data_IF_355839790573
#
_entry.id   IF_355839790573
#
_cell.length_a   1.000
_cell.length_b   1.000
_cell.length_c   1.000
_cell.angle_alpha   90.00
_cell.angle_beta   90.00
_cell.angle_gamma   90.00
#
_symmetry.space_group_name_H-M   'P 1'
#
loop_
_entity.id
_entity.type
_entity.pdbx_description
1 polymer ?
#
# COMPACT_ATOMS: atom_id res chain seq x y z
N UNK A 1 -17.99 -17.95 -20.52
CA UNK A 1 -18.44 -17.09 -19.26
C UNK A 1 -17.20 -16.85 -18.92
N UNK A 2 -16.70 -15.29 -18.91
CA UNK A 2 -15.58 -14.66 -18.36
C UNK A 2 -15.04 -14.52 -17.18
N UNK A 3 -13.97 -15.57 -16.98
CA UNK A 3 -13.68 -15.65 -15.42
C UNK A 3 -13.69 -14.48 -14.67
N UNK A 4 -13.29 -13.19 -14.92
CA UNK A 4 -13.50 -12.03 -14.27
C UNK A 4 -14.70 -11.60 -13.88
N UNK A 5 -15.83 -12.29 -14.29
CA UNK A 5 -17.00 -11.77 -14.21
C UNK A 5 -17.63 -12.04 -12.57
N UNK A 6 -17.07 -13.27 -11.98
CA UNK A 6 -16.93 -14.48 -10.74
C UNK A 6 -16.61 -13.35 -9.59
N UNK A 7 -18.00 -13.59 -9.01
CA UNK A 7 -17.89 -13.67 -7.33
C UNK A 7 -16.70 -13.86 -6.55
N UNK A 8 -15.88 -13.14 -5.69
CA UNK A 8 -14.99 -13.72 -4.90
C UNK A 8 -14.91 -15.65 -4.09
N UNK A 9 -16.31 -15.31 -3.64
CA UNK A 9 -16.43 -16.69 -3.54
C UNK A 9 -16.50 -18.13 -4.05
N UNK A 10 -16.79 -17.58 -4.86
CA UNK A 10 -17.11 -18.52 -6.54
C UNK A 10 -15.88 -19.00 -6.77
N UNK A 11 -15.38 -17.64 -7.11
CA UNK A 11 -13.63 -18.41 -7.34
C UNK A 11 -13.02 -19.27 -6.35
N UNK A 12 -12.84 -18.79 -4.88
CA UNK A 12 -12.64 -19.14 -3.66
C UNK A 12 -12.81 -20.60 -3.58
N UNK A 13 -14.04 -21.61 -3.94
CA UNK A 13 -14.54 -22.56 -4.22
C UNK A 13 -14.15 -23.16 -5.33
N UNK A 14 -13.72 -22.50 -6.27
CA UNK A 14 -13.16 -23.27 -7.29
C UNK A 14 -11.61 -23.13 -7.73
N UNK A 15 -10.94 -22.93 -7.00
CA UNK A 15 -9.79 -22.56 -6.95
C UNK A 15 -9.28 -23.81 -5.73
N UNK A 16 -10.59 -23.83 -4.41
CA UNK A 16 -10.33 -24.87 -3.18
C UNK A 16 -10.74 -26.81 -4.20
N UNK A 17 -10.81 -26.71 -5.25
CA UNK A 17 -11.30 -27.69 -6.14
C UNK A 17 -10.39 -28.17 -6.85
N UNK A 18 -9.22 -27.40 -6.57
CA UNK A 18 -8.18 -27.30 -7.53
C UNK A 18 -7.87 -26.53 -9.03
N UNK A 19 -8.73 -25.49 -8.98
CA UNK A 19 -8.80 -24.59 -10.36
C UNK A 19 -7.69 -23.56 -10.53
N UNK A 20 -6.81 -23.96 -10.82
CA UNK A 20 -5.85 -22.63 -10.88
C UNK A 20 -6.00 -21.51 -11.38
N UNK A 21 -6.99 -21.67 -12.31
CA UNK A 21 -7.10 -20.61 -13.25
C UNK A 21 -8.09 -19.24 -12.53
N UNK A 22 -8.87 -20.02 -11.51
CA UNK A 22 -9.67 -19.30 -10.74
C UNK A 22 -8.85 -18.24 -9.57
N UNK A 23 -7.79 -19.29 -9.24
CA UNK A 23 -7.03 -18.85 -8.05
C UNK A 23 -6.19 -17.76 -9.14
N UNK A 24 -5.92 -17.54 -10.22
CA UNK A 24 -5.25 -16.77 -11.31
C UNK A 24 -5.91 -15.42 -11.09
N UNK A 25 -7.31 -15.59 -11.38
CA UNK A 25 -8.63 -14.42 -11.62
C UNK A 25 -8.09 -13.76 -10.22
N UNK A 26 -8.00 -14.36 -8.68
CA UNK A 26 -8.39 -13.59 -7.83
C UNK A 26 -6.48 -13.27 -7.27
N UNK A 27 -5.49 -14.13 -7.88
CA UNK A 27 -4.44 -12.95 -8.09
C UNK A 27 -4.60 -11.66 -9.03
N UNK A 28 -5.28 -11.55 -10.29
CA UNK A 28 -5.27 -10.41 -11.42
C UNK A 28 -6.05 -9.56 -10.71
N UNK A 29 -7.16 -9.64 -9.73
CA UNK A 29 -7.78 -9.06 -8.83
C UNK A 29 -7.19 -8.20 -7.85
N UNK A 30 -6.39 -8.59 -7.02
CA UNK A 30 -5.92 -8.16 -5.92
C UNK A 30 -4.37 -8.03 -5.93
N UNK A 31 -3.51 -8.39 -6.67
CA UNK A 31 -2.28 -7.93 -6.77
C UNK A 31 -1.58 -6.45 -6.39
N UNK A 32 -2.34 -5.43 -7.08
CA UNK A 32 -1.89 -4.30 -7.36
C UNK A 32 -2.17 -3.58 -5.74
N UNK A 33 -3.89 -4.17 -5.18
CA UNK A 33 -3.84 -3.56 -4.13
C UNK A 33 -3.17 -4.13 -2.68
N UNK A 34 -2.45 -5.88 -3.06
CA UNK A 34 -1.49 -6.54 -2.32
C UNK A 34 -0.46 -5.65 -2.43
N UNK A 35 0.19 -5.32 -3.68
CA UNK A 35 1.76 -4.74 -3.64
C UNK A 35 1.76 -3.31 -2.95
N UNK A 36 0.50 -2.37 -3.02
CA UNK A 36 0.34 -1.06 -2.63
C UNK A 36 0.28 -1.40 -1.14
N UNK A 37 -0.47 -2.02 -0.35
CA UNK A 37 -0.50 -2.62 0.61
C UNK A 37 0.97 -3.02 1.76
N UNK A 38 1.52 -3.98 0.88
CA UNK A 38 3.08 -3.89 0.51
C UNK A 38 4.02 -2.85 1.25
N UNK A 39 4.07 -2.18 0.34
CA UNK A 39 4.71 -0.51 -0.23
C UNK A 39 4.59 0.35 0.79
N UNK A 40 3.01 0.56 1.95
CA UNK A 40 2.57 0.90 3.02
C UNK A 40 3.39 0.41 3.82
N UNK A 41 4.13 -0.27 3.86
CA UNK A 41 4.79 -1.38 5.15
C UNK A 41 6.43 -0.97 4.72
N UNK A 42 6.77 -1.35 3.76
CA UNK A 42 7.85 -1.49 3.47
C UNK A 42 9.01 -0.40 3.36
N UNK A 43 8.13 0.63 2.17
CA UNK A 43 9.39 1.78 1.51
C UNK A 43 9.95 1.27 -0.29
N UNK A 44 10.13 0.11 0.14
CA UNK A 44 10.97 -0.43 -0.68
C UNK A 44 10.31 -1.22 -1.91
N UNK A 45 9.71 -1.19 -3.54
CA UNK A 45 9.20 -1.39 -4.28
C UNK A 45 9.43 -3.44 -4.93
N UNK A 46 10.49 -3.34 -4.59
CA UNK A 46 10.65 -4.88 -4.64
C UNK A 46 10.50 -5.73 -3.55
N UNK A 47 10.82 -5.32 -2.66
CA UNK A 47 10.95 -5.90 -1.13
C UNK A 47 9.16 -5.69 -1.19
N UNK A 48 8.32 -4.97 -1.55
CA UNK A 48 6.65 -5.29 -1.39
C UNK A 48 6.20 -6.02 -2.54
N UNK A 49 6.94 -6.21 -4.15
CA UNK A 49 6.18 -7.10 -4.85
C UNK A 49 6.56 -8.33 -4.23
N UNK A 50 7.73 -8.53 -3.74
CA UNK A 50 8.24 -9.94 -3.30
C UNK A 50 7.54 -10.91 -2.10
N UNK A 51 6.94 -9.44 -1.39
CA UNK A 51 6.40 -9.65 -0.08
C UNK A 51 4.69 -10.07 -0.50
N UNK A 52 4.24 -9.47 -1.86
CA UNK A 52 3.24 -9.69 -2.44
C UNK A 52 3.33 -11.07 -2.68
N UNK A 53 3.37 -11.44 -3.51
CA UNK A 53 3.79 -12.59 -4.26
C UNK A 53 3.90 -14.36 -3.18
N UNK A 54 4.60 -13.57 -2.39
CA UNK A 54 4.57 -14.83 -0.88
C UNK A 54 3.73 -14.60 -0.53
N UNK A 55 3.19 -13.42 -0.05
CA UNK A 55 1.85 -13.46 0.28
C UNK A 55 0.38 -14.29 -0.61
N UNK A 56 0.43 -14.60 -1.82
CA UNK A 56 -0.33 -15.02 -2.78
C UNK A 56 -0.02 -16.77 -2.36
N UNK A 57 1.40 -17.16 -2.71
CA UNK A 57 1.70 -18.66 -2.52
C UNK A 57 0.93 -19.24 -1.16
N UNK A 58 1.44 -18.13 0.00
CA UNK A 58 0.99 -18.92 1.80
C UNK A 58 -0.49 -18.45 1.09
N UNK A 59 -1.64 -17.83 0.63
CA UNK A 59 -3.16 -18.10 0.27
C UNK A 59 -3.56 -18.99 0.03
N UNK A 60 -2.22 -19.12 -1.26
CA UNK A 60 -2.88 -20.55 -2.45
C UNK A 60 -2.43 -21.69 -1.37
N UNK A 61 -1.75 -21.95 -0.72
CA UNK A 61 -1.78 -23.35 0.11
C UNK A 61 -2.55 -23.38 1.69
N UNK A 62 -2.55 -22.00 1.75
CA UNK A 62 -3.63 -21.91 3.27
C UNK A 62 -5.54 -21.92 2.55
N UNK A 63 -5.43 -21.60 1.23
CA UNK A 63 -6.72 -21.57 0.89
C UNK A 63 -7.90 -23.16 1.23
N UNK A 64 -6.95 -24.12 1.51
CA UNK A 64 -7.76 -25.29 1.80
C UNK A 64 -8.50 -24.75 3.53
N UNK A 65 -7.64 -24.16 4.19
CA UNK A 65 -8.01 -23.81 5.17
C UNK A 65 -8.96 -22.80 5.79
N UNK A 66 -9.09 -22.02 4.59
CA UNK A 66 -10.11 -20.86 4.68
C UNK A 66 -11.24 -21.37 4.63
N UNK A 67 -11.82 -20.56 5.98
CA UNK A 67 -13.42 -20.97 6.66
C UNK A 67 -14.36 -19.75 5.99
N UNK A 68 -14.07 -19.03 5.51
CA UNK A 68 -14.99 -18.10 4.97
C UNK A 68 -15.52 -17.22 6.00
N UNK A 69 -15.50 -17.12 7.02
CA UNK A 69 -15.43 -16.43 8.23
C UNK A 69 -15.67 -15.25 8.11
N UNK A 70 -14.44 -14.21 7.27
CA UNK A 70 -14.55 -13.09 6.58
C UNK A 70 -14.37 -13.49 5.58
N UNK A 71 -14.49 -11.93 4.62
CA UNK A 71 -14.47 -11.92 3.07
C UNK A 71 -13.04 -12.37 2.43
N UNK A 72 -12.51 -13.08 1.30
CA UNK A 72 -11.30 -13.29 0.78
C UNK A 72 -10.21 -11.89 1.11
N UNK A 73 -10.87 -11.19 0.84
CA UNK A 73 -9.65 -9.73 0.17
C UNK A 73 -9.36 -9.62 1.70
N UNK A 74 -10.27 -9.65 3.01
CA UNK A 74 -10.04 -9.35 4.09
C UNK A 74 -9.10 -10.30 4.67
N UNK A 75 -8.52 -11.09 4.24
CA UNK A 75 -8.07 -12.41 4.57
C UNK A 75 -6.74 -12.79 4.25
N UNK A 76 -6.75 -12.49 2.85
CA UNK A 76 -5.15 -11.94 2.15
C UNK A 76 -4.92 -10.92 2.61
N UNK A 77 -5.31 -9.59 2.62
CA UNK A 77 -4.54 -8.57 3.00
C UNK A 77 -4.09 -8.32 4.48
N UNK A 78 -4.69 -9.67 5.34
CA UNK A 78 -3.64 -10.14 6.75
C UNK A 78 -2.90 -10.88 6.22
N UNK A 79 -2.79 -11.69 5.32
CA UNK A 79 -1.54 -12.33 5.19
C UNK A 79 -0.59 -11.29 4.51
N UNK A 80 -0.84 -10.70 3.56
CA UNK A 80 0.30 -9.41 3.29
C UNK A 80 0.90 -8.46 4.03
N UNK A 81 -0.11 -7.51 5.55
CA UNK A 81 0.49 -7.39 6.23
C UNK A 81 2.02 -8.48 7.13
N UNK A 82 0.81 -9.47 7.53
CA UNK A 82 2.38 -10.41 7.75
C UNK A 82 3.26 -10.40 7.05
N UNK A 83 3.25 -10.76 5.91
CA UNK A 83 4.85 -10.46 5.12
C UNK A 83 5.72 -9.61 4.93
N UNK A 84 4.57 -8.39 4.54
CA UNK A 84 5.51 -7.51 4.60
C UNK A 84 5.77 -6.92 5.94
N UNK A 85 5.72 -6.88 7.13
CA UNK A 85 5.50 -6.81 8.54
C UNK A 85 7.20 -7.92 8.52
N UNK A 86 6.82 -9.03 8.87
CA UNK A 86 7.50 -9.96 8.48
C UNK A 86 9.55 -9.46 7.69
N UNK A 87 8.97 -9.00 6.55
CA UNK A 87 9.89 -8.45 5.60
C UNK A 87 10.93 -7.20 6.56
N UNK A 88 9.98 -6.22 6.94
CA UNK A 88 10.76 -5.08 7.34
C UNK A 88 11.44 -5.61 8.86
N UNK A 89 10.73 -6.36 9.66
CA UNK A 89 11.81 -6.73 10.55
C UNK A 89 13.12 -7.50 10.44
N UNK A 90 12.95 -7.98 8.91
CA UNK A 90 14.60 -8.83 8.92
C UNK A 90 15.43 -7.54 8.48
N UNK A 91 14.73 -6.68 7.35
CA UNK A 91 15.47 -5.50 7.25
C UNK A 91 16.18 -4.56 8.37
N UNK A 92 15.23 -4.18 9.18
CA UNK A 92 15.91 -3.89 10.48
C UNK A 92 17.01 -4.84 10.77
N UNK A 93 16.61 -5.85 11.22
CA UNK A 93 17.72 -6.55 11.97
C UNK A 93 19.09 -6.78 11.05
N UNK A 94 18.89 -6.88 9.94
CA UNK A 94 19.56 -7.04 8.75
C UNK A 94 20.98 -4.98 8.74
N UNK A 95 19.75 -4.53 8.69
CA UNK A 95 20.49 -3.02 8.30
C UNK A 95 21.42 -2.72 9.52
N UNK A 96 20.75 -3.37 11.06
CA UNK A 96 21.63 -3.11 12.16
C UNK A 96 22.72 -3.95 12.14
N UNK A 97 22.85 -5.07 11.92
CA UNK A 97 23.78 -6.03 11.50
C UNK A 97 24.89 -5.57 10.50
N UNK A 98 24.69 -4.70 9.65
CA UNK A 98 25.37 -3.76 9.04
C UNK A 98 25.64 -3.37 9.18
N UNK A 99 25.05 -1.79 10.12
CA UNK A 99 26.02 -0.91 10.62
C UNK A 99 26.95 -1.79 11.62
N UNK A 100 26.60 -2.27 12.48
CA UNK A 100 27.65 -3.15 13.57
C UNK A 100 28.90 -3.79 12.54
N UNK A 101 28.66 -4.21 11.12
CA UNK A 101 30.05 -4.75 10.45
C UNK A 101 30.71 -4.20 9.50
N UNK A 102 29.88 -2.82 9.52
CA UNK A 102 30.96 -1.63 8.64
C UNK A 102 30.66 -2.10 6.86
N UNK A 103 29.30 -2.74 6.28
CA UNK A 103 28.91 -2.90 5.38
C UNK A 103 27.83 -2.15 4.98
N UNK A 104 28.01 -1.20 4.20
CA UNK A 104 26.97 -0.60 3.30
C UNK A 104 25.66 -1.17 3.00
N UNK A 105 24.69 -0.92 3.66
CA UNK A 105 23.34 -1.34 3.12
C UNK A 105 23.06 -0.89 1.82
N UNK A 106 22.65 -1.68 0.83
CA UNK A 106 21.70 -1.83 -0.17
C UNK A 106 20.27 -0.83 -0.14
N UNK A 107 20.92 0.78 -1.14
CA UNK A 107 19.46 1.56 -0.88
C UNK A 107 18.58 0.85 -1.97
N UNK A 108 17.73 0.08 -1.96
CA UNK A 108 16.60 -0.10 -3.40
C UNK A 108 15.82 1.26 -3.34
N UNK A 109 15.68 1.08 -4.76
CA UNK A 109 14.89 2.17 -5.29
C UNK A 109 13.57 2.09 -4.89
N UNK A 110 13.52 3.70 -4.04
CA UNK A 110 11.82 3.94 -3.46
C UNK A 110 11.04 4.00 -4.71
N UNK A 111 10.26 2.92 -5.46
CA UNK A 111 9.60 3.31 -6.07
C UNK A 111 8.12 4.43 -5.52
N UNK A 112 7.06 4.39 -6.71
CA UNK A 112 6.46 5.12 -5.97
C UNK A 112 4.85 4.69 -5.25
N UNK A 113 4.70 4.55 -4.33
CA UNK A 113 3.47 3.80 -3.69
C UNK A 113 2.11 4.03 -4.88
N UNK A 114 1.54 5.83 -5.27
CA UNK A 114 0.54 6.11 -5.87
C UNK A 114 0.77 6.09 -8.08
N UNK A 115 2.34 5.43 -8.44
CA UNK A 115 2.71 5.19 -9.20
C UNK A 115 1.80 4.01 -9.79
N UNK A 116 1.55 3.01 -9.07
CA UNK A 116 0.97 1.78 -9.05
C UNK A 116 -0.55 2.34 -9.53
N UNK A 117 -1.11 3.67 -9.17
CA UNK A 117 -2.50 3.50 -9.71
C UNK A 117 -2.51 4.21 -11.62
N UNK A 118 -3.40 3.50 -12.30
CA UNK A 118 -2.86 4.31 -13.74
C UNK A 118 -3.63 5.42 -13.79
N UNK A 119 -2.67 6.53 -14.25
CA UNK A 119 -3.29 7.88 -14.93
C UNK A 119 -3.21 7.79 -16.37
N UNK A 120 -4.04 7.66 -16.57
CA UNK A 120 -5.17 7.49 -18.45
C UNK A 120 -5.85 8.88 -18.94
N UNK A 121 -5.41 9.49 -19.62
CA UNK A 121 -5.51 10.47 -20.46
C UNK A 121 -5.39 12.01 -20.41
N UNK A 122 -3.88 12.12 -19.89
CA UNK A 122 -3.61 13.47 -19.29
C UNK A 122 -2.68 14.22 -20.41
N UNK A 123 -2.66 15.23 -20.06
CA UNK A 123 -1.83 16.14 -21.33
C UNK A 123 -0.55 16.40 -20.21
N UNK A 124 0.64 16.28 -21.24
CA UNK A 124 2.06 16.17 -20.79
C UNK A 124 2.24 17.05 -19.60
N UNK A 125 1.51 18.41 -19.38
CA UNK A 125 1.40 19.54 -18.21
C UNK A 125 0.67 18.91 -16.82
N UNK A 126 -0.25 18.21 -17.40
CA UNK A 126 -1.48 17.54 -16.17
C UNK A 126 -0.67 16.35 -15.62
N UNK A 127 0.05 15.98 -16.31
CA UNK A 127 0.38 14.59 -15.81
C UNK A 127 2.05 14.92 -15.20
N UNK A 128 2.57 16.59 -15.45
CA UNK A 128 3.60 16.70 -14.25
C UNK A 128 3.39 17.26 -13.06
N UNK A 129 2.02 17.79 -12.99
CA UNK A 129 1.33 18.65 -11.76
C UNK A 129 1.14 17.57 -11.30
N UNK A 130 0.49 16.06 -11.82
CA UNK A 130 -0.12 15.10 -11.35
C UNK A 130 0.74 14.70 -10.32
N UNK A 131 2.24 14.53 -11.32
CA UNK A 131 3.22 13.66 -10.68
C UNK A 131 3.79 14.35 -9.06
N UNK A 132 3.88 15.48 -9.44
CA UNK A 132 4.11 16.26 -8.15
C UNK A 132 3.60 16.35 -7.36
N UNK A 133 1.99 15.96 -7.42
CA UNK A 133 0.97 16.40 -6.61
C UNK A 133 0.83 14.59 -5.70
N UNK A 134 1.30 13.81 -6.46
CA UNK A 134 1.51 12.69 -6.08
C UNK A 134 2.55 12.41 -4.96
N UNK A 135 3.44 12.76 -5.74
CA UNK A 135 5.06 12.71 -4.81
C UNK A 135 4.79 13.51 -3.05
N UNK A 136 3.99 14.33 -3.37
CA UNK A 136 4.01 15.11 -2.09
C UNK A 136 2.87 14.28 -1.35
N UNK A 137 1.94 13.71 -1.55
CA UNK A 137 1.03 12.95 -0.73
C UNK A 137 1.46 11.50 -0.26
N UNK A 138 2.53 11.16 -1.29
CA UNK A 138 3.30 10.35 -0.58
C UNK A 138 4.14 10.63 0.15
N UNK A 139 5.08 10.92 -0.18
CA UNK A 139 6.06 12.04 1.42
C UNK A 139 5.18 11.91 2.19
N UNK A 140 3.72 12.55 2.55
CA UNK A 140 2.86 13.16 3.52
C UNK A 140 2.55 11.78 4.09
N UNK A 141 1.89 10.44 3.22
CA UNK A 141 1.71 9.05 3.81
C UNK A 141 2.77 8.70 4.61
N UNK A 142 4.05 8.27 3.92
CA UNK A 142 5.16 8.04 4.57
C UNK A 142 5.43 8.45 5.76
N UNK A 143 4.88 10.06 6.08
CA UNK A 143 5.07 10.64 7.49
C UNK A 143 4.47 10.41 8.81
N UNK A 144 3.13 9.93 8.10
CA UNK A 144 1.92 9.14 9.32
C UNK A 144 2.94 8.04 10.15
N UNK A 145 2.63 8.07 11.51
CA UNK A 145 2.88 7.24 12.37
C UNK A 145 2.00 5.95 11.71
N UNK A 146 3.36 4.77 11.97
CA UNK A 146 3.12 3.53 11.29
C UNK A 146 1.79 3.20 10.99
N UNK A 147 0.53 3.17 12.47
CA UNK A 147 -0.44 2.44 12.74
C UNK A 147 -1.99 3.52 11.90
N UNK A 148 -1.36 4.91 11.82
CA UNK A 148 -2.10 5.55 10.99
C UNK A 148 -2.19 5.74 9.50
N UNK A 149 -0.60 5.02 8.98
CA UNK A 149 -0.21 4.66 7.83
C UNK A 149 -0.91 3.44 7.18
N UNK A 150 -1.06 2.83 8.40
CA UNK A 150 -1.92 1.55 7.94
C UNK A 150 -3.22 1.50 7.51
N UNK A 151 -4.28 2.22 9.02
CA UNK A 151 -5.27 2.67 8.74
C UNK A 151 -5.35 3.60 7.33
N UNK A 152 -4.87 4.39 7.03
CA UNK A 152 -4.88 5.02 5.83
C UNK A 152 -5.12 4.14 4.49
N UNK A 153 -3.91 3.09 4.09
CA UNK A 153 -3.47 2.64 2.93
C UNK A 153 -4.61 2.01 2.87
N UNK A 154 -5.38 0.93 3.87
CA UNK A 154 -6.45 -0.11 3.86
C UNK A 154 -7.47 0.31 3.82
N UNK A 155 -8.01 1.62 4.26
CA UNK A 155 -9.18 2.51 3.82
C UNK A 155 -9.25 3.20 2.58
N UNK A 156 -8.17 3.73 1.84
CA UNK A 156 -8.33 5.05 0.94
C UNK A 156 -7.57 4.38 -0.13
N UNK A 157 -6.62 3.15 -0.34
CA UNK A 157 -5.89 2.55 -1.32
C UNK A 157 -6.66 1.15 -1.31
N UNK A 158 -6.44 0.48 -0.55
CA UNK A 158 -7.10 -0.82 -0.61
C UNK A 158 -8.59 -0.89 -0.91
N UNK A 159 -9.35 0.33 -0.29
CA UNK A 159 -10.87 0.38 -0.63
C UNK A 159 -12.00 -0.65 0.41
N UNK A 160 -11.02 -0.80 1.80
CA UNK A 160 -11.95 -1.39 2.83
C UNK A 160 -12.61 -0.78 3.59
N UNK A 161 -14.07 -1.28 4.34
CA UNK A 161 -14.88 -0.95 5.18
C UNK A 161 -13.82 -0.88 5.85
N UNK A 162 -14.34 0.21 6.90
CA UNK A 162 -13.72 0.43 8.60
C UNK A 162 -13.96 -1.02 9.44
N UNK A 163 -15.02 -1.93 9.36
CA UNK A 163 -14.92 -2.91 10.09
C UNK A 163 -13.89 -4.21 9.09
N UNK A 164 -13.68 -3.74 8.24
CA UNK A 164 -12.61 -4.78 6.92
C UNK A 164 -11.12 -4.22 7.78
N UNK A 165 -11.08 -3.13 7.72
CA UNK A 165 -9.49 -2.76 8.01
C UNK A 165 -9.63 -3.17 10.20
N UNK A 166 -10.34 -3.23 10.76
CA UNK A 166 -10.28 -3.10 12.36
C UNK A 166 -9.94 -5.16 12.20
N UNK A 167 -10.49 -5.27 11.44
CA UNK A 167 -10.75 -7.22 11.28
C UNK A 167 -9.11 -7.17 10.63
N UNK A 168 -8.69 -6.82 9.89
CA UNK A 168 -7.41 -6.93 9.26
C UNK A 168 -6.17 -6.70 9.87
N UNK A 169 -6.37 -5.76 10.75
CA UNK A 169 -5.81 -4.93 11.35
C UNK A 169 -5.51 -5.68 13.41
N UNK A 170 -6.11 -6.78 13.74
CA UNK A 170 -6.81 -7.05 14.84
C UNK A 170 -7.02 -5.65 15.86
N UNK A 171 -8.05 -4.97 15.51
CA UNK A 171 -8.07 -3.85 16.09
C UNK A 171 -9.30 -3.35 16.55
N UNK A 172 -9.66 -2.86 17.63
CA UNK A 172 -11.45 -2.31 18.25
C UNK A 172 -11.52 -0.87 16.85
N UNK A 173 -12.75 -1.25 16.23
CA UNK A 173 -13.53 -0.75 15.29
C UNK A 173 -12.93 1.35 15.44
N UNK A 174 -13.27 1.49 17.33
CA UNK A 174 -13.08 3.01 17.51
C UNK A 174 -11.75 2.84 17.47
N UNK A 175 -11.10 1.96 17.63
CA UNK A 175 -9.08 2.90 17.68
C UNK A 175 -9.11 2.75 16.11
N UNK A 176 -9.93 2.16 15.19
CA UNK A 176 -9.14 2.51 13.63
C UNK A 176 -10.47 4.10 13.04
N UNK A 177 -11.08 4.13 13.88
CA UNK A 177 -11.51 5.10 13.32
C UNK A 177 -10.88 6.84 14.24
N UNK A 178 -10.41 6.48 15.28
CA UNK A 178 -9.14 7.52 16.18
C UNK A 178 -7.87 7.74 15.72
N UNK A 179 -7.47 6.47 14.74
CA UNK A 179 -6.14 6.45 13.99
C UNK A 179 -6.77 6.85 12.23
N UNK A 180 -7.73 6.82 11.88
CA UNK A 180 -7.91 7.48 10.80
C UNK A 180 -8.04 9.02 10.99
N UNK A 181 -9.18 9.24 11.76
CA UNK A 181 -9.01 10.73 12.23
C UNK A 181 -7.79 11.16 12.23
N UNK A 182 -6.57 11.21 13.36
CA UNK A 182 -5.44 11.19 13.38
C UNK A 182 -4.63 11.80 12.36
N UNK A 183 -4.63 10.73 11.61
CA UNK A 183 -3.99 10.39 10.45
C UNK A 183 -4.10 11.88 9.12
N UNK A 184 -6.09 11.33 9.15
CA UNK A 184 -5.86 12.89 8.34
C UNK A 184 -5.92 13.94 8.50
N UNK A 185 -5.95 14.18 9.86
CA UNK A 185 -5.43 15.56 10.13
C UNK A 185 -3.92 16.34 10.35
N UNK A 186 -3.13 15.49 10.38
CA UNK A 186 -1.28 15.65 10.25
C UNK A 186 -1.18 15.48 8.92
N UNK A 187 -2.20 14.55 8.07
CA UNK A 187 -1.69 14.48 6.22
C UNK A 187 -2.59 16.38 5.68
N UNK A 188 -3.35 16.53 5.97
CA UNK A 188 -4.21 17.74 5.59
C UNK A 188 -2.26 18.90 6.68
N UNK A 189 -2.21 18.92 7.22
CA UNK A 189 -1.39 19.65 8.23
C UNK A 189 0.28 19.79 7.39
N UNK A 190 0.55 18.69 6.95
CA UNK A 190 1.66 18.47 6.12
C UNK A 190 1.54 19.61 4.68
N UNK A 191 0.51 18.43 3.90
CA UNK A 191 0.20 19.08 2.51
C UNK A 191 -0.49 20.52 2.85
N UNK A 192 -1.15 21.38 3.78
CA UNK A 192 -0.96 23.17 3.77
C UNK A 192 0.35 23.73 3.97
N UNK A 193 1.54 22.42 4.52
CA UNK A 193 2.62 23.40 5.04
C UNK A 193 3.08 23.10 3.56
N UNK A 194 3.53 22.06 2.79
CA UNK A 194 3.93 21.84 1.64
C UNK A 194 3.57 22.83 0.55
N UNK A 195 2.22 23.56 0.55
CA UNK A 195 1.47 23.96 -0.75
C UNK A 195 1.73 25.52 -0.11
N UNK A 196 2.41 26.11 0.89
CA UNK A 196 3.11 27.14 1.31
C UNK A 196 4.41 27.37 1.31
N UNK A 197 4.95 26.44 0.70
CA UNK A 197 6.27 26.33 0.72
C UNK A 197 6.19 26.10 -0.77
N UNK A 198 5.86 26.11 -1.54
CA UNK A 198 5.82 25.77 -2.79
C UNK A 198 4.84 27.18 -3.32
N UNK A 199 4.12 27.44 -2.73
CA UNK A 199 4.00 29.06 -3.27
C UNK A 199 4.78 30.30 -3.32
N UNK A 200 5.61 30.06 -2.10
CA UNK A 200 6.85 30.90 -1.75
C UNK A 200 7.89 30.78 -2.07
N UNK A 201 8.25 29.72 -3.13
CA UNK A 201 9.16 29.24 -3.99
C UNK A 201 8.61 29.71 -5.31
N UNK A 202 7.51 29.50 -6.20
CA UNK A 202 7.02 30.06 -6.91
C UNK A 202 6.95 31.81 -7.61
N UNK A 203 6.71 32.41 -6.44
CA UNK A 203 7.18 34.18 -6.35
C UNK A 203 8.31 34.33 -6.94
N UNK A 204 9.13 33.97 -5.56
CA UNK A 204 10.73 34.05 -6.22
C UNK A 204 11.37 33.63 -7.46
N UNK A 205 10.49 32.47 -7.85
CA UNK A 205 11.15 31.99 -9.21
C UNK A 205 10.54 33.08 -10.71
N UNK A 206 9.39 33.67 -10.36
CA UNK A 206 9.32 35.02 -11.17
C UNK A 206 9.71 35.91 -11.03
N UNK A 207 10.17 36.97 -9.84
CA UNK A 207 11.20 37.42 -10.04
C UNK A 207 12.46 37.58 -10.57
N UNK A 208 13.05 36.51 -10.33
CA UNK A 208 14.30 36.18 -11.03
C UNK A 208 14.51 36.38 -12.13
N UNK A 209 13.35 35.93 -13.32
CA UNK A 209 13.25 35.81 -14.68
C UNK A 209 13.10 37.27 -15.16
N UNK A 210 12.80 38.75 -14.04
CA UNK A 210 12.87 39.78 -14.71
C UNK A 210 13.94 40.77 -14.34
N UNK A 211 15.15 39.95 -14.46
CA UNK A 211 16.58 40.87 -14.41
C UNK A 211 17.46 40.37 -15.43
#
# INVERSE_FOLDING_TARGET
MEPSALSDETLVTQAREGSRDAFGVLVSRYQLQAIMMAQGVLRNSESAKDASQNAFAKAYFGLARFRGDAKFKTWLFRIVLNEAKDVYRKEITRGLFQFWSGREGSEGEEESILEIIPSSGQSPREAFEAQETKAQLERAIYELPEREREVFVLRYLNGLALSEVAETLGMALGTVKAHLAHGTVKLKSILSASAKTGLAGRQVGSQMKSI
#
